data_IF_505431570605
#
_entry.id   IF_505431570605
#
_cell.length_a   1.000
_cell.length_b   1.000
_cell.length_c   1.000
_cell.angle_alpha   90.00
_cell.angle_beta   90.00
_cell.angle_gamma   90.00
#
_symmetry.space_group_name_H-M   'P 1'
#
loop_
_entity.id
_entity.type
_entity.pdbx_description
1 polymer ?
#
# COMPACT_ATOMS: atom_id res chain seq x y z
N UNK A 1 -42.14 44.67 14.46
CA UNK A 1 -41.63 43.47 13.84
C UNK A 1 -40.70 43.80 12.80
N UNK A 2 -39.26 43.22 13.39
CA UNK A 2 -37.99 43.00 13.16
C UNK A 2 -37.75 41.75 12.08
N UNK A 3 -37.57 42.17 10.81
CA UNK A 3 -37.28 41.47 9.68
C UNK A 3 -35.95 40.43 9.95
N UNK A 4 -36.16 39.37 10.27
CA UNK A 4 -35.06 38.20 10.12
C UNK A 4 -34.10 38.35 8.53
N UNK A 5 -32.78 38.81 9.01
CA UNK A 5 -32.23 38.85 7.68
C UNK A 5 -31.97 37.34 7.85
N UNK A 6 -32.36 36.53 6.38
CA UNK A 6 -32.13 35.14 6.15
C UNK A 6 -30.41 35.12 5.54
N UNK A 7 -29.84 34.45 6.53
CA UNK A 7 -28.23 33.91 6.16
C UNK A 7 -28.29 33.14 5.45
N UNK A 8 -27.94 33.36 4.04
CA UNK A 8 -28.08 32.11 3.03
C UNK A 8 -26.66 31.80 3.25
N UNK A 9 -26.63 30.61 3.78
CA UNK A 9 -25.64 29.34 4.37
C UNK A 9 -25.22 29.71 2.40
N UNK A 10 -23.67 29.62 2.59
CA UNK A 10 -23.02 29.16 1.24
C UNK A 10 -22.86 27.66 1.17
N UNK A 11 -23.57 27.50 0.10
CA UNK A 11 -22.95 25.54 0.71
C UNK A 11 -21.72 25.33 0.18
N UNK A 12 -21.47 24.99 1.22
CA UNK A 12 -20.06 24.63 1.78
C UNK A 12 -19.47 23.76 0.52
N UNK A 13 -18.97 24.84 -0.64
CA UNK A 13 -18.23 24.33 -1.84
C UNK A 13 -16.81 23.79 -0.88
N UNK A 14 -16.64 22.31 -1.16
CA UNK A 14 -15.68 21.19 -0.59
C UNK A 14 -14.64 21.95 -0.91
N UNK A 15 -13.23 22.77 -0.25
CA UNK A 15 -12.03 23.36 -1.11
C UNK A 15 -11.62 21.90 -0.80
N UNK A 16 -11.43 21.28 -1.68
CA UNK A 16 -10.46 20.66 -1.89
C UNK A 16 -9.06 21.46 -1.65
N UNK A 17 -8.57 20.81 -0.27
CA UNK A 17 -7.24 20.79 0.36
C UNK A 17 -6.17 20.47 -0.58
N UNK A 18 -5.47 21.40 -1.05
CA UNK A 18 -4.37 21.37 -1.95
C UNK A 18 -3.21 19.93 -1.25
N UNK A 19 -3.46 18.75 -2.10
CA UNK A 19 -2.53 17.70 -1.80
C UNK A 19 -1.19 18.19 -0.74
N UNK A 20 -0.56 17.52 -0.11
CA UNK A 20 0.86 18.55 0.49
C UNK A 20 1.71 16.89 0.04
N UNK A 21 1.65 16.16 -0.28
CA UNK A 21 2.25 15.11 -1.48
C UNK A 21 2.14 14.70 -2.73
N UNK A 22 2.93 14.30 -3.44
CA UNK A 22 3.01 13.78 -4.97
C UNK A 22 1.88 12.45 -5.05
N UNK A 23 2.07 11.52 -3.92
CA UNK A 23 0.92 10.85 -3.96
C UNK A 23 -0.22 10.81 -3.49
N UNK A 24 -0.45 12.08 -2.77
CA UNK A 24 -1.78 12.58 -2.35
C UNK A 24 -2.36 13.21 -3.63
N UNK A 25 -1.93 13.97 -4.53
CA UNK A 25 -2.24 14.74 -5.35
C UNK A 25 -2.51 13.76 -6.46
N UNK A 26 -1.83 12.46 -6.96
CA UNK A 26 -2.13 11.38 -8.05
C UNK A 26 -3.65 10.42 -7.38
N UNK A 27 -3.87 10.50 -6.06
CA UNK A 27 -5.49 9.98 -5.30
C UNK A 27 -6.37 11.05 -5.34
N UNK A 28 -5.93 12.69 -5.50
CA UNK A 28 -7.26 13.59 -5.52
C UNK A 28 -7.52 13.31 -7.36
N UNK A 29 -6.31 13.22 -8.20
CA UNK A 29 -6.74 13.62 -9.38
C UNK A 29 -7.48 11.84 -10.02
N UNK A 30 -6.96 10.65 -9.02
CA UNK A 30 -8.11 9.46 -8.95
C UNK A 30 -9.99 9.67 -8.43
N UNK A 31 -9.79 10.67 -7.73
CA UNK A 31 -11.38 10.51 -7.12
C UNK A 31 -12.26 11.60 -8.26
N UNK A 32 -11.30 12.69 -8.42
CA UNK A 32 -11.72 13.80 -9.31
C UNK A 32 -12.78 12.92 -11.06
N UNK A 33 -11.20 11.83 -11.18
CA UNK A 33 -11.69 11.14 -12.61
C UNK A 33 -13.21 10.04 -11.72
N UNK A 34 -12.87 9.34 -11.11
CA UNK A 34 -14.11 8.61 -10.70
C UNK A 34 -15.38 9.45 -10.67
N UNK A 35 -15.19 10.48 -10.30
CA UNK A 35 -16.35 11.34 -10.02
C UNK A 35 -17.14 11.56 -10.87
N UNK A 36 -16.22 11.97 -11.99
CA UNK A 36 -17.05 12.06 -13.53
C UNK A 36 -16.83 11.26 -14.26
N UNK A 37 -17.14 9.90 -14.10
CA UNK A 37 -17.00 8.94 -14.63
C UNK A 37 -18.41 8.21 -14.32
N UNK A 38 -18.84 8.43 -12.89
CA UNK A 38 -19.90 8.03 -12.17
C UNK A 38 -21.08 9.07 -12.46
N UNK A 39 -21.06 10.52 -12.82
CA UNK A 39 -21.53 11.02 -13.53
C UNK A 39 -22.60 10.50 -14.78
N UNK A 40 -20.59 10.52 -15.63
CA UNK A 40 -21.42 10.02 -16.87
C UNK A 40 -22.14 8.19 -17.08
N UNK A 41 -22.04 7.99 -16.36
CA UNK A 41 -22.65 6.44 -16.19
C UNK A 41 -24.18 6.82 -15.75
N UNK A 42 -24.32 7.61 -14.83
CA UNK A 42 -25.87 8.14 -14.34
C UNK A 42 -26.64 8.99 -15.46
N UNK A 43 -25.89 9.14 -16.35
CA UNK A 43 -26.15 10.65 -17.83
C UNK A 43 -26.52 9.61 -18.83
N UNK A 44 -25.74 8.43 -18.72
CA UNK A 44 -25.97 7.44 -20.19
C UNK A 44 -24.96 8.01 -21.20
N UNK A 45 -23.82 9.11 -21.00
CA UNK A 45 -23.25 9.72 -22.08
C UNK A 45 -21.74 9.06 -21.54
N UNK A 46 -21.31 8.27 -20.61
CA UNK A 46 -20.16 7.51 -20.74
C UNK A 46 -19.54 6.99 -22.22
N UNK A 47 -18.29 7.09 -22.59
CA UNK A 47 -17.52 6.37 -23.05
C UNK A 47 -17.27 4.55 -23.06
N UNK A 48 -17.32 4.10 -24.36
CA UNK A 48 -17.11 2.50 -24.04
C UNK A 48 -15.96 2.07 -23.16
N UNK A 49 -14.92 3.20 -23.10
CA UNK A 49 -13.46 2.58 -22.52
C UNK A 49 -13.86 2.97 -20.96
N UNK A 50 -14.53 3.92 -20.60
CA UNK A 50 -15.23 4.08 -19.13
C UNK A 50 -16.11 3.03 -18.66
N UNK A 51 -16.92 2.22 -19.48
CA UNK A 51 -18.10 1.64 -19.12
C UNK A 51 -16.83 -0.18 -19.16
N UNK A 52 -16.10 -0.28 -19.84
CA UNK A 52 -15.29 -1.26 -20.11
C UNK A 52 -14.16 -1.42 -19.00
N UNK A 53 -13.92 -0.72 -19.03
CA UNK A 53 -12.75 -0.32 -17.40
C UNK A 53 -13.93 -0.68 -15.84
N UNK A 54 -14.76 0.07 -16.03
CA UNK A 54 -15.81 -0.41 -14.86
C UNK A 54 -15.98 -1.90 -14.61
N UNK A 55 -16.48 -2.13 -16.12
CA UNK A 55 -16.83 -4.02 -15.95
C UNK A 55 -15.71 -4.54 -15.69
N UNK A 56 -14.61 -4.61 -16.07
CA UNK A 56 -13.44 -5.23 -16.13
C UNK A 56 -12.61 -5.24 -14.89
N UNK A 57 -13.07 -4.07 -13.53
CA UNK A 57 -13.21 -4.05 -12.47
C UNK A 57 -14.08 -4.84 -11.31
N UNK A 58 -14.61 -4.69 -11.79
CA UNK A 58 -16.22 -5.46 -11.43
C UNK A 58 -16.08 -6.79 -11.36
N UNK A 59 -15.26 -7.58 -12.40
CA UNK A 59 -15.40 -9.25 -12.85
C UNK A 59 -14.54 -9.72 -11.85
N UNK A 60 -15.02 -11.27 -11.73
CA UNK A 60 -14.87 -11.80 -10.80
C UNK A 60 -13.14 -12.29 -10.76
N UNK A 61 -12.41 -12.12 -11.78
CA UNK A 61 -11.36 -12.12 -12.59
C UNK A 61 -10.09 -10.88 -12.01
N UNK A 62 -10.34 -9.80 -11.96
CA UNK A 62 -9.97 -9.01 -11.75
C UNK A 62 -9.76 -9.11 -9.85
N UNK A 63 -10.63 -9.39 -9.15
CA UNK A 63 -10.87 -9.91 -7.95
C UNK A 63 -9.69 -11.04 -7.65
N UNK A 64 -9.77 -11.97 -8.28
CA UNK A 64 -8.86 -13.60 -7.85
C UNK A 64 -7.34 -12.90 -8.47
N UNK A 65 -7.10 -12.26 -9.40
CA UNK A 65 -5.85 -11.74 -9.65
C UNK A 65 -5.28 -10.66 -8.60
N UNK A 66 -6.36 -10.01 -7.75
CA UNK A 66 -5.76 -8.92 -6.58
C UNK A 66 -5.51 -10.08 -5.72
N UNK A 67 -6.44 -11.32 -5.48
CA UNK A 67 -6.07 -12.10 -3.95
C UNK A 67 -4.77 -12.94 -4.29
N UNK A 68 -4.97 -13.76 -5.73
CA UNK A 68 -3.38 -14.29 -6.41
C UNK A 68 -2.06 -12.92 -5.79
N UNK A 69 -2.28 -11.98 -6.70
CA UNK A 69 -1.18 -10.47 -6.22
C UNK A 69 -0.35 -10.65 -4.35
N UNK A 70 -1.71 -10.34 -3.52
CA UNK A 70 -1.34 -10.25 -2.02
C UNK A 70 -0.79 -11.67 -1.70
N UNK A 71 -1.00 -13.01 -1.92
CA UNK A 71 -0.55 -14.24 -1.27
C UNK A 71 0.91 -14.27 -1.98
N UNK A 72 1.08 -13.65 -3.20
CA UNK A 72 2.32 -13.69 -3.64
C UNK A 72 3.41 -12.80 -3.17
N UNK A 73 2.39 -11.48 -2.55
CA UNK A 73 3.59 -10.62 -1.96
C UNK A 73 3.86 -10.92 -0.89
N UNK A 74 2.89 -12.33 0.46
CA UNK A 74 2.84 -12.82 1.13
C UNK A 74 4.13 -13.21 1.30
N UNK A 75 3.77 -14.41 0.26
CA UNK A 75 5.10 -15.41 0.00
C UNK A 75 6.21 -15.01 -0.30
N UNK A 76 6.65 -13.65 -1.09
CA UNK A 76 7.85 -13.02 -1.05
C UNK A 76 8.36 -12.81 0.70
N UNK A 77 7.71 -12.12 1.14
CA UNK A 77 8.03 -11.73 2.64
C UNK A 77 8.31 -12.40 3.06
N UNK A 78 7.52 -14.38 3.46
CA UNK A 78 8.14 -15.25 4.31
C UNK A 78 9.27 -15.90 3.81
N UNK A 79 9.55 -15.59 1.60
CA UNK A 79 10.87 -16.21 1.85
C UNK A 79 11.94 -15.24 2.36
N UNK A 80 11.60 -13.65 2.06
CA UNK A 80 12.68 -12.84 2.53
C UNK A 80 13.05 -13.14 4.19
N UNK A 81 11.99 -13.52 4.68
CA UNK A 81 12.47 -13.33 6.56
C UNK A 81 12.93 -14.97 6.66
N UNK A 82 12.61 -15.76 6.04
CA UNK A 82 13.58 -17.09 5.96
C UNK A 82 14.56 -17.39 6.05
N UNK A 83 15.29 -16.29 4.31
CA UNK A 83 16.69 -16.20 4.16
C UNK A 83 17.59 -15.15 5.32
N UNK A 84 16.58 -14.04 5.81
CA UNK A 84 17.34 -13.46 6.94
C UNK A 84 17.81 -14.26 8.08
N UNK A 85 16.65 -15.44 8.26
CA UNK A 85 16.38 -16.58 9.17
C UNK A 85 17.52 -17.25 9.34
N UNK A 86 17.97 -17.71 8.01
CA UNK A 86 18.92 -18.73 7.79
C UNK A 86 20.14 -18.04 7.90
N UNK A 87 20.18 -16.17 7.31
CA UNK A 87 21.85 -15.45 7.46
C UNK A 87 21.99 -15.85 9.35
N UNK A 88 20.96 -15.45 10.22
CA UNK A 88 21.32 -15.16 11.67
C UNK A 88 21.85 -16.66 12.58
N UNK A 89 21.03 -17.64 11.64
CA UNK A 89 21.32 -18.69 12.35
C UNK A 89 23.16 -19.26 12.35
N UNK A 90 23.37 -18.72 10.75
CA UNK A 90 24.80 -19.03 10.19
C UNK A 90 25.42 -18.00 11.23
N UNK A 91 24.97 -16.99 11.54
CA UNK A 91 26.14 -15.81 12.00
C UNK A 91 25.79 -16.71 13.53
N UNK A 92 25.07 -16.84 13.81
CA UNK A 92 25.02 -17.72 15.64
C UNK A 92 25.93 -18.69 15.41
N UNK A 93 25.92 -19.52 14.86
CA UNK A 93 26.90 -21.09 15.04
C UNK A 93 28.67 -20.06 14.44
N UNK A 94 28.69 -19.53 14.10
CA UNK A 94 30.17 -18.71 13.85
C UNK A 94 30.13 -18.16 15.02
N UNK A 95 29.33 -17.64 15.75
CA UNK A 95 29.61 -17.16 16.89
C UNK A 95 29.83 -18.07 17.97
N UNK A 96 28.90 -19.08 18.35
CA UNK A 96 29.24 -20.14 19.06
C UNK A 96 30.50 -20.73 19.21
N UNK A 97 30.89 -21.61 18.04
CA UNK A 97 31.76 -21.98 17.36
C UNK A 97 33.79 -21.12 17.97
N UNK A 98 33.07 -19.81 17.55
CA UNK A 98 34.34 -19.29 18.13
C UNK A 98 34.84 -19.17 19.83
N UNK A 99 33.46 -18.77 20.33
CA UNK A 99 33.61 -18.86 22.04
C UNK A 99 33.76 -20.28 21.94
N UNK A 100 33.52 -21.37 21.98
CA UNK A 100 34.14 -22.51 22.30
C UNK A 100 35.61 -22.86 21.75
N UNK A 101 35.89 -22.35 20.82
CA UNK A 101 37.39 -21.81 20.72
C UNK A 101 38.38 -21.35 21.65
N UNK A 102 37.60 -20.09 22.01
CA UNK A 102 38.53 -19.47 23.18
C UNK A 102 37.77 -19.86 24.40
N UNK A 103 36.90 -20.94 24.39
CA UNK A 103 37.32 -21.74 26.27
C UNK A 103 37.68 -23.24 25.49
N UNK A 104 38.18 -23.39 24.84
CA UNK A 104 38.87 -24.61 24.95
C UNK A 104 40.36 -24.63 24.86
N UNK A 105 40.93 -23.60 25.80
CA UNK A 105 42.06 -23.99 26.16
C UNK A 105 43.20 -23.25 24.72
N UNK A 106 42.97 -22.24 24.44
CA UNK A 106 44.71 -21.48 24.04
C UNK A 106 45.24 -21.49 25.40
N UNK A 107 45.88 -22.34 25.55
CA UNK A 107 47.25 -22.10 26.09
C UNK A 107 47.79 -21.47 25.36
N UNK A 108 47.83 -20.56 25.81
CA UNK A 108 49.11 -18.85 25.62
C UNK A 108 50.15 -19.75 26.69
N UNK A 109 50.90 -20.50 25.71
CA UNK A 109 51.89 -21.14 26.15
C UNK A 109 52.74 -20.04 25.86
N UNK A 110 53.54 -18.99 26.46
CA UNK A 110 55.03 -18.50 26.58
C UNK A 110 55.62 -19.17 25.57
N UNK A 111 56.20 -18.78 24.95
CA UNK A 111 57.38 -19.25 24.12
C UNK A 111 57.55 -18.44 22.67
#
# INVERSE_FOLDING_TARGET
MAKIKKTNAIPNAKKNRVATSPEARENQLISLAVDLAEQQLRDGTASSQVISHFLKLASTKEKLEREILEKQKDLITAKTENLHSAQRIEELYENAMNALKGYSGRDDSDD
#
